data_IF_725052416689
#
_entry.id   IF_725052416689
#
_cell.length_a   1.000
_cell.length_b   1.000
_cell.length_c   1.000
_cell.angle_alpha   90.00
_cell.angle_beta   90.00
_cell.angle_gamma   90.00
#
_symmetry.space_group_name_H-M   'P 1'
#
loop_
_entity.id
_entity.type
_entity.pdbx_description
1 polymer ?
#
# COMPACT_ATOMS: atom_id res chain seq x y z
N UNK A 1 -38.66 -14.70 -45.54
CA UNK A 1 -38.32 -13.53 -44.93
C UNK A 1 -37.48 -14.33 -43.23
N UNK A 2 -36.51 -14.04 -43.18
CA UNK A 2 -35.53 -14.42 -42.36
C UNK A 2 -34.42 -13.18 -41.42
N UNK A 3 -34.67 -12.03 -40.62
CA UNK A 3 -34.29 -11.06 -40.45
C UNK A 3 -33.35 -11.34 -39.43
N UNK A 4 -32.17 -11.34 -39.91
CA UNK A 4 -30.92 -11.92 -39.28
C UNK A 4 -30.87 -10.85 -38.31
N UNK A 5 -30.84 -10.66 -36.94
CA UNK A 5 -30.71 -9.51 -36.18
C UNK A 5 -29.29 -9.63 -35.59
N UNK A 6 -28.49 -8.48 -36.82
CA UNK A 6 -26.88 -7.93 -36.39
C UNK A 6 -27.61 -7.11 -34.62
N UNK A 7 -26.67 -8.06 -33.72
CA UNK A 7 -26.98 -7.29 -32.32
C UNK A 7 -25.17 -6.12 -32.89
N UNK A 8 -25.88 -4.80 -32.71
CA UNK A 8 -24.83 -3.96 -33.25
C UNK A 8 -23.87 -3.72 -31.65
N UNK A 9 -22.76 -4.39 -31.86
CA UNK A 9 -22.05 -4.55 -30.41
C UNK A 9 -21.83 -2.66 -30.34
N UNK A 10 -21.77 -2.49 -29.18
CA UNK A 10 -21.49 -0.68 -28.91
C UNK A 10 -20.06 -0.71 -29.38
N UNK A 11 -19.45 -0.37 -29.82
CA UNK A 11 -18.04 0.41 -29.56
C UNK A 11 -17.46 1.04 -28.26
N UNK A 12 -17.59 0.45 -27.60
CA UNK A 12 -17.38 1.30 -26.16
C UNK A 12 -15.68 2.32 -26.85
N UNK A 13 -15.75 3.59 -25.78
CA UNK A 13 -13.98 4.06 -25.93
C UNK A 13 -13.28 2.83 -26.19
N UNK A 14 -11.67 2.84 -26.56
CA UNK A 14 -10.92 2.45 -26.62
C UNK A 14 -11.17 0.80 -27.42
N UNK A 15 -11.96 0.23 -27.89
CA UNK A 15 -12.11 -0.50 -28.58
C UNK A 15 -12.32 -1.83 -27.57
N UNK A 16 -12.71 -1.53 -26.88
CA UNK A 16 -13.33 -2.62 -25.95
C UNK A 16 -14.52 -3.59 -26.45
N UNK A 17 -13.96 -4.81 -25.46
CA UNK A 17 -15.14 -5.93 -26.09
C UNK A 17 -16.30 -5.79 -24.93
N UNK A 18 -17.30 -6.33 -24.80
CA UNK A 18 -18.58 -5.53 -23.82
C UNK A 18 -18.09 -6.48 -22.94
N UNK A 19 -17.47 -7.63 -22.54
CA UNK A 19 -16.90 -8.20 -21.57
C UNK A 19 -15.86 -7.47 -20.71
N UNK A 20 -14.95 -6.88 -21.52
CA UNK A 20 -13.91 -6.00 -21.40
C UNK A 20 -14.53 -4.59 -20.68
N UNK A 21 -15.90 -4.08 -20.85
CA UNK A 21 -16.20 -2.98 -20.67
C UNK A 21 -17.41 -3.19 -19.13
N UNK A 22 -17.53 -4.25 -19.20
CA UNK A 22 -18.48 -4.57 -17.79
C UNK A 22 -16.84 -4.78 -16.46
N UNK A 23 -15.84 -5.52 -17.03
CA UNK A 23 -14.44 -5.42 -16.33
C UNK A 23 -13.81 -4.29 -15.45
N UNK A 24 -14.03 -3.47 -16.52
CA UNK A 24 -13.70 -2.06 -16.73
C UNK A 24 -14.77 -1.17 -15.42
N UNK A 25 -15.50 -1.58 -16.03
CA UNK A 25 -16.96 -0.78 -14.99
C UNK A 25 -17.20 -1.06 -13.70
N UNK A 26 -17.07 -2.34 -13.34
CA UNK A 26 -16.66 -3.00 -12.15
C UNK A 26 -15.74 -2.42 -11.41
N UNK A 27 -14.54 -2.85 -11.76
CA UNK A 27 -13.13 -1.80 -11.31
C UNK A 27 -13.19 -0.61 -11.22
N UNK A 28 -13.90 0.39 -12.18
CA UNK A 28 -13.88 1.37 -12.01
C UNK A 28 -14.95 2.22 -10.41
N UNK A 29 -15.95 0.88 -10.63
CA UNK A 29 -16.78 1.24 -9.14
C UNK A 29 -15.98 1.02 -7.75
N UNK A 30 -15.22 -0.07 -8.07
CA UNK A 30 -14.60 -0.38 -6.65
C UNK A 30 -13.36 0.65 -6.51
N UNK A 31 -12.69 1.41 -7.44
CA UNK A 31 -11.81 1.73 -7.17
C UNK A 31 -11.81 3.39 -7.00
N UNK A 32 -13.41 4.02 -6.92
CA UNK A 32 -14.10 5.19 -6.52
C UNK A 32 -14.76 5.06 -5.51
N UNK A 33 -15.07 3.96 -4.81
CA UNK A 33 -15.94 3.36 -3.62
C UNK A 33 -14.27 3.07 -2.70
N UNK A 34 -13.02 2.68 -3.15
CA UNK A 34 -11.40 3.07 -2.29
C UNK A 34 -11.09 4.00 -2.29
N UNK A 35 -11.03 4.96 -3.08
CA UNK A 35 -10.40 6.34 -3.19
C UNK A 35 -11.43 7.46 -2.30
N UNK A 36 -13.14 7.24 -2.27
CA UNK A 36 -13.81 7.37 -0.86
C UNK A 36 -13.71 7.62 0.29
N UNK A 37 -13.26 5.58 0.54
CA UNK A 37 -13.37 5.64 1.78
C UNK A 37 -11.68 5.72 2.51
N UNK A 38 -10.96 5.90 1.38
CA UNK A 38 -9.45 6.73 1.59
C UNK A 38 -9.50 8.23 2.00
N UNK A 39 -10.38 8.76 1.50
CA UNK A 39 -10.81 9.91 1.77
C UNK A 39 -10.88 10.42 3.14
N UNK A 40 -12.22 9.80 3.36
CA UNK A 40 -13.03 9.87 4.79
C UNK A 40 -11.60 9.53 5.79
N UNK A 41 -11.17 8.53 5.64
CA UNK A 41 -10.01 7.88 6.67
C UNK A 41 -8.67 8.67 6.48
N UNK A 42 -8.62 9.44 5.87
CA UNK A 42 -7.38 10.11 5.33
C UNK A 42 -6.37 10.56 6.74
N UNK A 43 -7.00 11.61 7.74
CA UNK A 43 -6.85 11.95 8.94
C UNK A 43 -5.88 10.85 9.76
N UNK A 44 -5.97 9.24 9.70
CA UNK A 44 -5.20 8.13 10.15
C UNK A 44 -4.06 7.85 9.14
N UNK A 45 -4.46 8.55 7.64
CA UNK A 45 -2.90 8.15 6.68
C UNK A 45 -1.82 9.10 7.17
N UNK A 46 -2.15 10.40 7.63
CA UNK A 46 -1.80 11.56 7.65
C UNK A 46 -1.05 11.60 8.79
N UNK A 47 -1.61 10.94 10.14
CA UNK A 47 -0.88 10.87 11.41
C UNK A 47 0.08 9.35 10.93
N UNK A 48 -0.43 8.42 10.25
CA UNK A 48 0.67 7.13 10.12
C UNK A 48 1.73 7.54 9.35
N UNK A 49 1.50 8.76 8.47
CA UNK A 49 2.56 9.38 7.77
C UNK A 49 3.72 10.31 8.84
N UNK A 50 3.58 11.24 9.52
CA UNK A 50 3.82 11.60 10.77
C UNK A 50 4.48 10.63 11.35
N UNK A 51 4.16 9.51 11.89
CA UNK A 51 4.95 8.58 12.85
C UNK A 51 5.90 7.99 11.77
N UNK A 52 5.70 7.53 10.79
CA UNK A 52 6.97 7.20 9.48
C UNK A 52 7.53 7.78 9.43
N UNK A 53 7.96 9.41 9.30
CA UNK A 53 8.57 10.74 8.97
C UNK A 53 9.53 10.61 10.92
N UNK A 54 8.53 9.94 12.22
CA UNK A 54 9.28 10.17 13.37
C UNK A 54 9.13 11.75 14.00
N UNK A 55 7.61 11.95 13.90
CA UNK A 55 7.55 13.27 14.23
C UNK A 55 7.19 13.34 15.79
N UNK A 56 7.72 13.05 16.87
CA UNK A 56 6.90 12.89 18.19
C UNK A 56 7.18 13.81 19.16
N UNK A 57 6.35 14.72 19.07
CA UNK A 57 6.05 16.25 19.79
C UNK A 57 5.92 15.83 21.29
N UNK A 58 5.45 14.90 21.48
CA UNK A 58 4.76 14.70 22.63
C UNK A 58 5.47 13.76 24.17
N UNK A 59 5.53 13.99 25.21
CA UNK A 59 5.95 13.09 26.12
C UNK A 59 5.47 11.79 25.90
N UNK A 60 6.58 10.66 26.42
CA UNK A 60 6.29 9.79 26.80
C UNK A 60 5.23 9.24 28.16
N UNK A 61 4.49 8.73 27.77
CA UNK A 61 3.38 8.24 28.83
C UNK A 61 4.49 6.87 29.40
N UNK A 62 4.49 6.69 31.03
CA UNK A 62 4.46 5.60 31.41
C UNK A 62 3.11 4.52 31.39
N UNK A 63 3.23 2.94 31.58
CA UNK A 63 2.10 2.17 31.65
C UNK A 63 2.73 0.78 32.30
N UNK A 64 1.66 -0.10 32.30
CA UNK A 64 2.30 -1.75 32.59
C UNK A 64 1.71 -2.39 30.95
N UNK A 65 2.78 -2.98 30.94
CA UNK A 65 2.72 -4.02 29.41
C UNK A 65 1.27 -4.67 29.76
N UNK A 66 0.41 -4.86 28.94
CA UNK A 66 -0.79 -4.97 28.35
C UNK A 66 -1.90 -5.32 29.97
N UNK A 67 -1.58 -4.35 30.73
CA UNK A 67 -2.16 -4.39 32.29
C UNK A 67 -1.80 -5.01 32.95
N UNK A 68 -1.09 -6.49 32.91
CA UNK A 68 -0.44 -6.96 33.84
C UNK A 68 0.52 -7.38 33.37
N UNK A 69 2.29 -6.53 34.07
CA UNK A 69 3.34 -6.58 33.58
C UNK A 69 4.18 -5.64 33.66
N UNK A 70 5.68 -5.25 33.54
CA UNK A 70 6.84 -4.68 33.48
C UNK A 70 6.32 -3.02 33.02
N UNK A 71 6.73 -1.97 33.83
CA UNK A 71 6.49 -0.64 33.46
C UNK A 71 6.91 -0.61 31.96
N UNK A 72 6.64 0.32 31.04
CA UNK A 72 6.86 0.11 29.82
C UNK A 72 6.55 1.88 29.30
N UNK A 73 7.15 2.49 28.68
CA UNK A 73 7.29 4.24 28.37
C UNK A 73 6.63 3.55 27.09
N UNK A 74 5.24 4.41 26.49
CA UNK A 74 4.43 4.11 25.68
C UNK A 74 4.58 5.87 24.72
N UNK A 75 4.47 5.75 23.70
CA UNK A 75 3.93 6.82 22.90
C UNK A 75 2.70 6.81 23.05
N UNK A 76 2.19 8.22 22.68
CA UNK A 76 1.16 8.99 22.55
C UNK A 76 0.09 7.98 21.26
N UNK A 77 -0.89 7.39 21.58
CA UNK A 77 -1.68 6.66 20.81
C UNK A 77 -2.26 7.87 19.59
N UNK A 78 -2.31 7.54 18.51
CA UNK A 78 -2.29 7.62 17.47
C UNK A 78 -4.16 8.60 17.15
N UNK A 79 -4.82 8.23 17.99
CA UNK A 79 -6.38 9.10 18.29
C UNK A 79 -6.01 10.08 18.93
N UNK A 80 -5.03 10.06 19.80
CA UNK A 80 -4.63 10.81 21.21
C UNK A 80 -3.59 12.10 20.41
N UNK A 81 -2.72 11.72 19.73
CA UNK A 81 -1.87 12.66 18.43
C UNK A 81 -2.86 13.07 17.61
N UNK A 82 -3.21 12.52 16.60
CA UNK A 82 -4.33 13.51 15.99
C UNK A 82 -5.81 14.23 16.52
N UNK A 83 -6.36 13.62 17.67
CA UNK A 83 -6.81 14.86 18.79
C UNK A 83 -5.66 16.17 19.20
N UNK A 84 -4.49 16.05 18.77
CA UNK A 84 -3.74 17.21 19.80
C UNK A 84 -3.32 18.54 18.51
N UNK A 85 -2.51 17.17 17.30
CA UNK A 85 -2.96 18.30 16.10
C UNK A 85 -3.83 18.98 16.01
N UNK A 86 -4.98 18.38 15.72
CA UNK A 86 -6.57 18.85 15.41
C UNK A 86 -6.72 20.52 16.86
N UNK A 87 -6.48 20.33 18.08
CA UNK A 87 -6.58 21.19 18.91
C UNK A 87 -5.60 22.62 18.61
N UNK A 88 -4.30 22.42 18.36
CA UNK A 88 -3.29 23.03 17.97
C UNK A 88 -3.26 23.72 16.80
N UNK A 89 -3.85 23.33 15.41
CA UNK A 89 -4.00 23.31 13.81
C UNK A 89 -4.99 23.17 13.09
N UNK A 90 -5.81 22.81 13.94
CA UNK A 90 -7.29 22.55 13.30
C UNK A 90 -7.22 21.27 12.18
N UNK A 91 -8.50 21.03 11.59
CA UNK A 91 -8.48 20.29 10.53
C UNK A 91 -8.32 19.89 8.96
N UNK A 92 -7.33 21.55 9.11
CA UNK A 92 -6.71 21.93 7.28
C UNK A 92 -5.58 21.10 7.59
N UNK A 93 -5.23 20.35 8.37
CA UNK A 93 -3.77 19.80 8.89
C UNK A 93 -4.01 18.88 8.64
N UNK A 94 -5.20 18.12 9.26
CA UNK A 94 -5.20 16.51 9.24
C UNK A 94 -5.83 16.23 7.68
N UNK A 95 -6.28 17.09 7.25
CA UNK A 95 -6.51 17.09 5.63
C UNK A 95 -5.49 17.55 4.68
N UNK A 96 -4.40 17.93 4.88
CA UNK A 96 -3.17 17.82 4.42
C UNK A 96 -2.67 17.62 3.38
N UNK A 97 -2.61 17.36 2.17
CA UNK A 97 -2.06 16.00 1.37
C UNK A 97 -3.61 15.57 0.42
N UNK A 98 -4.42 15.22 0.89
CA UNK A 98 -5.61 14.95 0.85
C UNK A 98 -5.78 14.55 -0.79
N UNK A 99 -5.71 15.78 -1.19
CA UNK A 99 -5.60 16.35 -2.75
C UNK A 99 -5.03 15.27 -3.47
N UNK A 100 -3.56 15.53 -3.03
CA UNK A 100 -2.55 14.62 -3.77
C UNK A 100 -2.57 13.13 -3.72
N UNK A 101 -2.96 12.42 -2.37
CA UNK A 101 -3.48 11.42 -2.13
C UNK A 101 -4.26 10.37 -2.80
N UNK A 102 -5.62 11.13 -3.32
CA UNK A 102 -7.00 11.15 -3.98
C UNK A 102 -5.94 10.84 -5.63
N UNK A 103 -5.52 12.07 -5.88
CA UNK A 103 -4.57 11.62 -7.29
C UNK A 103 -3.92 10.34 -7.47
N UNK A 104 -3.12 9.97 -6.86
CA UNK A 104 -2.12 8.97 -6.69
C UNK A 104 -3.13 7.66 -6.66
N UNK A 105 -4.09 7.19 -5.69
CA UNK A 105 -4.69 6.23 -5.67
C UNK A 105 -5.29 6.29 -7.02
N UNK A 106 -6.35 6.99 -7.70
CA UNK A 106 -7.05 7.16 -8.88
C UNK A 106 -5.88 6.60 -10.29
N UNK A 107 -4.62 7.33 -10.26
CA UNK A 107 -3.70 7.25 -11.23
C UNK A 107 -3.39 6.11 -11.15
N UNK A 108 -3.08 5.35 -9.85
CA UNK A 108 -2.09 4.24 -9.46
C UNK A 108 -2.82 3.06 -10.32
N UNK A 109 -4.00 3.07 -10.01
CA UNK A 109 -5.16 2.05 -9.42
C UNK A 109 -5.26 2.17 -11.38
N UNK A 110 -6.09 3.22 -11.62
CA UNK A 110 -6.30 3.23 -13.42
C UNK A 110 -4.89 2.13 -14.04
N UNK A 111 -3.93 2.88 -13.91
CA UNK A 111 -3.19 2.61 -14.60
C UNK A 111 -2.71 1.05 -14.41
N UNK A 112 -2.58 0.40 -13.08
CA UNK A 112 -2.50 -0.96 -12.47
C UNK A 112 -3.63 -1.63 -13.94
N UNK A 113 -5.07 -1.41 -13.98
CA UNK A 113 -5.78 -1.63 -14.31
C UNK A 113 -5.87 -1.80 -15.82
N UNK A 114 -5.35 -0.68 -16.45
CA UNK A 114 -4.99 -0.76 -17.55
C UNK A 114 -3.68 -1.56 -18.19
N UNK A 115 -2.73 -1.43 -17.51
CA UNK A 115 -1.31 -2.41 -17.68
C UNK A 115 -1.75 -3.76 -17.84
N UNK A 116 -3.03 -4.75 -16.28
CA UNK A 116 -3.02 -5.96 -16.51
C UNK A 116 -4.25 -6.02 -17.81
N UNK A 117 -4.87 -5.19 -18.36
CA UNK A 117 -5.94 -5.21 -19.46
C UNK A 117 -5.16 -5.49 -20.56
N UNK A 118 -4.02 -4.78 -20.42
CA UNK A 118 -3.05 -4.86 -22.28
C UNK A 118 -2.27 -5.83 -21.93
N UNK A 119 -1.57 -6.44 -20.82
CA UNK A 119 -1.04 -7.76 -20.52
C UNK A 119 -2.05 -8.79 -20.81
N UNK A 120 -3.30 -9.04 -20.76
CA UNK A 120 -4.27 -9.61 -20.95
C UNK A 120 -4.54 -10.15 -22.64
N UNK A 121 -4.54 -8.92 -23.15
CA UNK A 121 -4.82 -8.80 -24.41
C UNK A 121 -3.31 -8.69 -25.75
N UNK A 122 -2.43 -8.50 -24.88
CA UNK A 122 -0.93 -8.70 -25.92
C UNK A 122 -0.37 -9.63 -25.56
N UNK A 123 -0.22 -10.01 -24.39
CA UNK A 123 0.67 -11.13 -23.96
C UNK A 123 -0.05 -12.13 -23.18
N UNK A 124 -0.69 -12.91 -23.31
CA UNK A 124 -1.65 -13.94 -22.36
C UNK A 124 -0.45 -15.02 -22.29
N UNK A 125 0.70 -14.87 -22.60
CA UNK A 125 1.29 -16.02 -22.18
C UNK A 125 2.54 -15.47 -21.40
N UNK A 126 2.49 -14.39 -20.72
CA UNK A 126 2.97 -13.84 -19.86
C UNK A 126 2.60 -14.41 -18.39
N UNK A 127 3.72 -15.52 -18.24
CA UNK A 127 3.70 -15.88 -16.55
C UNK A 127 3.19 -17.62 -17.02
N UNK A 128 3.39 -18.25 -17.86
CA UNK A 128 2.62 -19.07 -18.68
C UNK A 128 1.74 -19.63 -19.36
N UNK A 129 0.76 -20.61 -19.63
CA UNK A 129 -0.44 -20.40 -20.56
C UNK A 129 -1.75 -20.53 -19.62
N UNK A 130 -2.85 -19.27 -19.97
CA UNK A 130 -4.17 -19.37 -19.24
C UNK A 130 -5.02 -20.90 -19.25
N UNK A 131 -4.16 -21.89 -18.46
CA UNK A 131 -4.63 -22.99 -18.46
C UNK A 131 -5.27 -23.07 -17.52
N UNK A 132 -6.44 -23.20 -17.17
CA UNK A 132 -7.69 -24.02 -16.25
C UNK A 132 -7.60 -22.32 -15.34
N UNK A 133 -7.73 -21.21 -15.45
CA UNK A 133 -7.85 -20.14 -14.60
C UNK A 133 -9.48 -20.40 -13.75
N UNK A 134 -10.48 -20.79 -14.54
CA UNK A 134 -11.79 -20.68 -13.68
C UNK A 134 -11.77 -21.97 -13.05
N UNK A 135 -11.33 -22.86 -13.37
CA UNK A 135 -10.84 -24.55 -12.18
C UNK A 135 -11.12 -24.19 -10.74
N UNK A 136 -11.72 -24.63 -10.15
CA UNK A 136 -11.72 -24.56 -8.42
C UNK A 136 -9.90 -25.44 -8.15
N UNK A 137 -9.61 -24.79 -7.20
CA UNK A 137 -8.24 -25.28 -6.79
C UNK A 137 -8.10 -26.79 -6.41
N UNK A 138 -9.53 -27.20 -6.05
CA UNK A 138 -9.53 -28.95 -5.74
C UNK A 138 -9.09 -29.31 -7.14
N UNK A 139 -9.35 -29.17 -8.30
CA UNK A 139 -8.98 -29.53 -9.82
C UNK A 139 -7.72 -29.43 -10.10
N UNK A 140 -7.17 -29.01 -9.77
CA UNK A 140 -5.43 -28.52 -10.18
C UNK A 140 -4.65 -29.81 -9.77
N UNK A 141 -3.91 -30.23 -10.29
CA UNK A 141 -2.80 -30.71 -9.69
C UNK A 141 -1.18 -30.11 -8.98
N UNK A 142 -0.91 -30.42 -8.20
CA UNK A 142 -0.14 -29.73 -7.60
C UNK A 142 0.75 -28.42 -8.29
N UNK A 143 1.34 -28.87 -9.50
CA UNK A 143 2.35 -28.46 -10.78
C UNK A 143 1.03 -27.03 -11.50
N UNK A 144 0.24 -27.27 -11.76
CA UNK A 144 -0.79 -26.29 -12.16
C UNK A 144 -1.08 -25.29 -11.49
N UNK A 145 -1.47 -25.75 -9.88
CA UNK A 145 -1.74 -24.92 -9.18
C UNK A 145 -0.02 -23.72 -8.81
N UNK A 146 0.86 -24.19 -8.75
CA UNK A 146 1.98 -23.08 -8.40
C UNK A 146 2.40 -22.67 -9.98
N UNK A 147 1.99 -23.25 -11.21
CA UNK A 147 1.99 -22.43 -12.52
C UNK A 147 0.80 -21.19 -12.18
N UNK A 148 -0.35 -21.22 -11.81
CA UNK A 148 -1.00 -20.74 -11.60
C UNK A 148 -0.51 -19.59 -10.82
N UNK A 149 -0.26 -19.64 -9.80
CA UNK A 149 0.70 -18.80 -8.77
C UNK A 149 1.56 -17.98 -9.62
N UNK A 150 2.35 -18.54 -9.81
CA UNK A 150 3.74 -17.79 -10.56
C UNK A 150 2.87 -16.76 -11.39
N UNK A 151 2.15 -17.41 -12.72
CA UNK A 151 1.33 -16.63 -13.65
C UNK A 151 0.63 -15.45 -12.53
N UNK A 152 -0.17 -15.44 -11.86
CA UNK A 152 -1.08 -14.66 -11.12
C UNK A 152 0.37 -13.31 -10.56
N UNK A 153 1.45 -13.58 -9.83
CA UNK A 153 2.24 -13.35 -9.25
C UNK A 153 2.65 -12.20 -10.14
N UNK A 154 3.63 -13.09 -11.37
CA UNK A 154 4.33 -12.03 -12.18
C UNK A 154 3.28 -11.09 -13.15
N UNK A 155 2.16 -11.10 -13.55
CA UNK A 155 1.78 -10.21 -14.13
C UNK A 155 1.03 -8.99 -13.37
N UNK A 156 0.66 -9.43 -11.45
CA UNK A 156 0.30 -8.31 -10.35
C UNK A 156 1.36 -7.63 -10.38
N UNK A 157 2.79 -7.90 -10.50
CA UNK A 157 3.78 -7.49 -9.78
C UNK A 157 4.09 -6.57 -11.21
N UNK A 158 3.91 -6.58 -12.62
CA UNK A 158 3.68 -6.02 -13.64
C UNK A 158 2.78 -4.84 -13.12
N UNK A 159 1.95 -5.20 -13.58
CA UNK A 159 0.69 -3.88 -13.17
C UNK A 159 0.58 -2.94 -12.03
N UNK A 160 1.13 -3.70 -11.12
CA UNK A 160 1.38 -3.07 -9.70
C UNK A 160 2.64 -1.74 -9.94
N UNK A 161 3.55 -2.41 -10.21
CA UNK A 161 4.84 -1.44 -10.48
C UNK A 161 4.48 -0.52 -11.54
N UNK A 162 4.19 -0.67 -12.75
CA UNK A 162 3.89 0.47 -13.82
C UNK A 162 2.79 1.39 -12.67
N UNK A 163 1.75 0.90 -11.69
CA UNK A 163 0.99 1.93 -11.39
C UNK A 163 1.54 2.80 -10.31
N UNK A 164 2.20 1.64 -9.54
CA UNK A 164 3.22 3.06 -8.44
C UNK A 164 4.44 3.83 -9.36
N UNK A 165 4.65 3.21 -10.58
CA UNK A 165 5.87 4.27 -10.84
C UNK A 165 5.15 5.87 -11.27
N UNK A 166 3.48 5.54 -11.98
CA UNK A 166 3.05 6.92 -12.29
C UNK A 166 2.28 7.45 -11.59
N UNK A 167 2.15 6.71 -10.17
CA UNK A 167 1.39 7.34 -8.99
C UNK A 167 2.40 7.88 -8.11
N UNK A 168 3.75 7.85 -8.15
CA UNK A 168 5.25 8.30 -7.14
C UNK A 168 4.65 9.40 -7.29
N UNK A 169 5.19 10.54 -7.93
CA UNK A 169 4.99 11.66 -8.15
C UNK A 169 4.06 12.91 -7.07
N UNK A 170 2.59 12.36 -7.16
CA UNK A 170 1.41 12.61 -6.35
C UNK A 170 2.03 11.86 -4.80
N UNK A 171 1.78 10.80 -4.72
CA UNK A 171 2.40 10.19 -3.12
C UNK A 171 3.49 10.96 -2.77
N UNK A 172 4.69 11.45 -4.10
CA UNK A 172 5.73 12.32 -2.65
C UNK A 172 5.05 13.59 -2.52
N UNK A 173 4.44 14.27 -3.11
CA UNK A 173 3.73 15.43 -3.05
C UNK A 173 2.97 15.21 -1.28
N UNK A 174 2.01 14.28 -1.60
CA UNK A 174 1.47 13.73 -0.50
C UNK A 174 1.91 13.88 1.05
N UNK A 175 2.96 12.97 0.79
CA UNK A 175 4.53 13.20 2.39
C UNK A 175 4.56 14.22 2.25
N UNK A 176 4.86 15.10 1.42
CA UNK A 176 6.06 16.36 1.26
C UNK A 176 4.68 17.52 2.69
N UNK A 177 3.65 17.51 1.53
CA UNK A 177 2.20 18.37 2.18
C UNK A 177 2.19 17.72 4.03
N UNK A 178 2.11 16.48 3.93
CA UNK A 178 1.93 16.07 5.46
C UNK A 178 3.64 16.33 6.17
N UNK A 179 4.60 16.24 5.61
CA UNK A 179 5.70 16.71 6.49
C UNK A 179 6.16 18.38 7.01
N UNK A 180 5.41 19.39 6.22
CA UNK A 180 5.40 20.32 6.24
C UNK A 180 4.90 20.76 8.32
N UNK A 181 3.77 20.37 8.23
CA UNK A 181 3.62 20.22 9.54
C UNK A 181 4.63 20.00 11.01
N UNK A 182 5.57 19.80 10.44
CA UNK A 182 6.80 19.42 11.54
C UNK A 182 7.70 21.19 11.63
N UNK A 183 7.91 20.80 10.50
CA UNK A 183 8.53 22.06 10.40
C UNK A 183 7.48 23.68 10.43
N UNK A 184 6.76 23.65 10.60
CA UNK A 184 5.65 24.58 10.44
C UNK A 184 5.57 25.21 8.63
N UNK A 185 5.79 24.62 8.08
CA UNK A 185 6.21 25.06 6.76
C UNK A 185 4.84 25.40 5.54
N UNK A 186 4.94 26.30 4.86
CA UNK A 186 3.88 26.68 4.11
C UNK A 186 4.21 26.24 2.40
N UNK A 187 5.58 25.89 2.23
CA UNK A 187 6.02 25.51 0.98
C UNK A 187 5.49 24.78 -0.19
N UNK A 188 4.22 23.73 0.32
CA UNK A 188 3.75 23.23 -0.66
C UNK A 188 2.13 23.19 -0.49
N UNK A 189 1.25 24.26 -1.38
CA UNK A 189 0.30 24.45 -1.47
C UNK A 189 -0.27 23.66 -2.07
N UNK A 190 -1.17 23.79 -3.35
CA UNK A 190 -1.79 22.58 -4.37
C UNK A 190 -0.97 22.02 -4.92
N UNK A 191 -1.44 20.34 -5.69
CA UNK A 191 -0.93 20.12 -6.20
C UNK A 191 -0.19 20.09 -7.36
N UNK A 192 -0.92 21.13 -8.01
CA UNK A 192 -0.40 21.64 -9.30
C UNK A 192 1.22 22.67 -9.15
N UNK A 193 0.83 23.54 -8.55
CA UNK A 193 1.78 24.51 -7.42
C UNK A 193 3.17 23.26 -7.16
N UNK A 194 2.66 22.23 -6.23
CA UNK A 194 3.55 21.26 -5.40
C UNK A 194 4.47 20.82 -6.52
N UNK A 195 3.81 20.06 -7.63
CA UNK A 195 4.17 19.48 -8.62
C UNK A 195 5.38 20.25 -9.24
N UNK A 196 5.00 21.64 -10.08
CA UNK A 196 5.81 22.88 -10.70
C UNK A 196 7.20 23.00 -9.91
N UNK A 197 6.81 22.90 -8.45
CA UNK A 197 7.82 23.32 -7.38
C UNK A 197 9.30 22.39 -7.07
N UNK A 198 8.48 21.23 -7.25
CA UNK A 198 9.39 19.85 -6.72
C UNK A 198 10.07 19.69 -8.41
N UNK A 199 9.75 19.58 -9.49
CA UNK A 199 10.34 20.12 -11.00
C UNK A 199 11.17 21.49 -11.19
N UNK A 200 11.02 22.38 -10.24
CA UNK A 200 11.46 23.44 -10.86
C UNK A 200 13.19 23.49 -9.80
N UNK A 201 12.55 22.98 -8.74
CA UNK A 201 13.87 22.85 -7.28
C UNK A 201 15.11 21.82 -7.25
N UNK A 202 14.04 20.38 -7.74
CA UNK A 202 14.67 19.00 -7.55
C UNK A 202 15.07 18.60 -8.95
N UNK A 203 14.40 18.86 -10.06
CA UNK A 203 13.94 17.96 -10.97
C UNK A 203 13.49 17.14 -11.17
N UNK A 204 13.31 15.99 -11.88
CA UNK A 204 12.63 14.92 -12.30
C UNK A 204 12.87 14.10 -11.10
N UNK A 205 14.03 13.97 -10.48
CA UNK A 205 14.48 12.60 -9.38
C UNK A 205 13.87 12.61 -8.43
N UNK A 206 13.62 14.14 -7.37
CA UNK A 206 12.76 14.98 -7.00
C UNK A 206 11.20 13.90 -6.92
N UNK A 207 10.29 13.50 -8.12
CA UNK A 207 9.40 12.79 -8.09
C UNK A 207 9.79 11.67 -7.48
N UNK A 208 10.56 11.06 -7.79
CA UNK A 208 10.51 9.42 -7.45
C UNK A 208 11.73 9.03 -6.51
N UNK A 209 12.16 9.58 -5.51
CA UNK A 209 12.79 9.90 -4.35
C UNK A 209 11.65 8.33 -3.66
N UNK A 210 12.56 7.64 -3.18
CA UNK A 210 12.07 6.64 -2.63
C UNK A 210 11.04 5.21 -3.23
N UNK A 211 11.41 5.55 -4.42
CA UNK A 211 10.63 4.54 -5.50
C UNK A 211 11.13 2.98 -5.76
N UNK A 212 12.60 2.85 -5.66
CA UNK A 212 12.80 1.44 -5.01
C UNK A 212 12.71 0.71 -3.78
N UNK A 213 12.46 0.92 -2.76
CA UNK A 213 12.27 0.59 -1.57
C UNK A 213 10.47 0.89 -1.38
N UNK A 214 9.84 1.46 -1.92
CA UNK A 214 8.29 1.08 -2.27
C UNK A 214 8.06 0.12 -3.55
N UNK A 215 8.53 -0.38 -4.99
CA UNK A 215 8.92 -1.26 -5.61
C UNK A 215 9.02 -3.02 -4.91
N UNK A 216 10.03 -2.51 -3.78
CA UNK A 216 10.76 -3.97 -3.14
C UNK A 216 8.92 -3.84 -2.35
N UNK A 217 8.58 -3.16 -1.43
CA UNK A 217 7.68 -3.05 -1.21
C UNK A 217 6.37 -4.00 -1.51
N UNK A 218 6.10 -3.87 -2.73
CA UNK A 218 4.59 -3.85 -3.38
C UNK A 218 5.46 -5.89 -4.19
N UNK A 219 6.54 -5.85 -4.56
CA UNK A 219 7.31 -6.90 -5.23
C UNK A 219 7.00 -8.35 -3.54
N UNK A 220 7.21 -7.64 -2.44
CA UNK A 220 6.87 -8.83 -1.13
C UNK A 220 5.84 -8.97 -0.96
N UNK A 221 4.80 -8.07 -1.02
CA UNK A 221 3.46 -7.81 -0.64
C UNK A 221 2.37 -9.03 -2.01
N UNK A 222 2.72 -8.90 -3.36
CA UNK A 222 2.22 -9.44 -4.76
C UNK A 222 2.83 -10.89 -3.71
N UNK A 223 4.00 -11.67 -3.94
CA UNK A 223 4.70 -12.87 -3.81
C UNK A 223 4.02 -12.94 -2.86
N UNK A 224 4.51 -13.13 -1.44
CA UNK A 224 4.12 -13.26 -0.26
C UNK A 224 2.34 -13.06 -0.05
N UNK A 225 1.76 -12.77 -0.63
CA UNK A 225 -0.41 -12.64 -0.84
C UNK A 225 -0.12 -14.28 -1.45
N UNK A 226 0.17 -14.04 -2.45
CA UNK A 226 0.07 -15.02 -3.74
C UNK A 226 0.13 -16.54 -2.85
N UNK A 227 2.09 -16.26 -2.46
CA UNK A 227 2.36 -17.95 -1.69
C UNK A 227 1.93 -17.90 -0.56
N UNK A 228 1.43 -17.22 0.48
CA UNK A 228 0.37 -17.97 1.53
C UNK A 228 -1.08 -18.11 1.09
N UNK A 229 -1.41 -17.65 -0.03
CA UNK A 229 -2.71 -18.23 -0.34
C UNK A 229 -3.07 -19.66 -1.16
N UNK A 230 -1.58 -19.73 -1.86
CA UNK A 230 -1.01 -20.96 -2.56
C UNK A 230 -0.88 -22.32 -1.05
N UNK A 231 -0.02 -21.72 0.27
CA UNK A 231 0.45 -22.54 0.67
C UNK A 231 -0.70 -23.37 1.50
N UNK A 232 -1.27 -22.29 2.12
CA UNK A 232 -2.86 -22.68 2.79
C UNK A 232 -3.89 -23.61 2.12
N UNK A 233 -4.16 -23.09 0.99
CA UNK A 233 -4.64 -23.85 0.27
C UNK A 233 -4.53 -25.55 -0.25
N UNK A 234 -3.25 -25.47 -0.62
CA UNK A 234 -2.85 -26.80 -1.04
C UNK A 234 -2.66 -27.37 0.76
N UNK A 235 -2.25 -26.82 1.44
CA UNK A 235 -2.20 -26.99 3.05
C UNK A 235 -3.25 -27.92 3.27
N UNK A 236 -4.86 -27.31 3.26
CA UNK A 236 -5.95 -27.73 3.90
C UNK A 236 -5.99 -28.89 3.25
N UNK A 237 -5.88 -28.53 1.38
CA UNK A 237 -6.40 -30.15 0.67
C UNK A 237 -5.42 -31.28 0.81
N UNK A 238 -4.05 -31.14 1.31
CA UNK A 238 -3.82 -32.14 1.61
C UNK A 238 -3.84 -32.93 3.06
N UNK A 239 -3.77 -31.72 4.08
CA UNK A 239 -4.34 -32.24 5.75
C UNK A 239 -6.10 -33.08 5.52
N UNK A 240 -6.60 -32.78 4.53
CA UNK A 240 -8.38 -33.07 4.62
C UNK A 240 -8.67 -34.95 3.97
N UNK A 241 -6.98 -35.21 3.33
CA UNK A 241 -7.50 -36.97 2.74
C UNK A 241 -8.56 -37.07 1.50
N UNK A 242 -8.55 -38.17 1.33
CA UNK A 242 -9.82 -38.30 1.00
C UNK A 242 -11.15 -39.29 2.32
N UNK A 243 -11.54 -38.18 2.49
CA UNK A 243 -12.21 -39.03 4.08
C UNK A 243 -13.80 -38.28 3.74
N UNK A 244 -14.35 -39.10 3.30
CA UNK A 244 -16.31 -38.56 3.40
C UNK A 244 -17.03 -37.65 4.13
N UNK A 245 -16.80 -36.25 4.06
CA UNK A 245 -17.40 -35.23 4.13
C UNK A 245 -18.03 -35.06 3.44
N UNK A 246 -19.54 -34.50 3.52
CA UNK A 246 -20.44 -34.17 2.65
C UNK A 246 -19.35 -33.10 1.40
N UNK A 247 -19.65 -32.73 0.41
CA UNK A 247 -18.66 -32.06 -0.93
C UNK A 247 -19.35 -30.86 -0.60
N UNK A 248 -20.62 -30.33 -0.36
CA UNK A 248 -21.07 -29.80 0.39
C UNK A 248 -20.64 -28.04 1.33
N UNK A 249 -20.68 -29.56 2.50
CA UNK A 249 -20.06 -28.73 3.57
C UNK A 249 -18.71 -28.25 3.42
N UNK A 250 -17.42 -29.21 2.62
CA UNK A 250 -16.13 -28.90 2.40
C UNK A 250 -16.40 -28.06 1.71
N UNK A 251 -16.92 -27.72 0.86
CA UNK A 251 -16.60 -26.16 -0.60
C UNK A 251 -17.32 -24.97 -0.02
N UNK A 252 -18.06 -25.47 1.21
CA UNK A 252 -18.44 -24.15 1.77
C UNK A 252 -17.32 -23.48 3.19
N UNK A 253 -16.34 -24.63 3.63
CA UNK A 253 -15.60 -24.65 4.41
C UNK A 253 -14.69 -24.06 3.49
N UNK A 254 -13.87 -24.43 2.51
CA UNK A 254 -12.68 -23.89 1.63
C UNK A 254 -12.75 -22.41 0.94
N UNK A 255 -14.42 -22.15 0.85
CA UNK A 255 -14.48 -20.76 0.30
C UNK A 255 -14.78 -19.82 1.19
N UNK A 256 -14.94 -20.37 2.18
CA UNK A 256 -15.11 -19.09 3.84
C UNK A 256 -13.48 -19.04 4.03
N UNK A 257 -12.66 -20.33 3.97
CA UNK A 257 -11.39 -20.18 4.57
C UNK A 257 -10.66 -18.94 3.89
N UNK A 258 -11.00 -19.49 1.93
CA UNK A 258 -10.29 -18.71 1.43
C UNK A 258 -10.06 -17.25 1.28
N UNK A 259 -11.86 -16.59 1.68
CA UNK A 259 -12.32 -15.04 1.77
C UNK A 259 -11.73 -14.71 3.32
N UNK A 260 -11.61 -15.54 3.90
CA UNK A 260 -10.67 -14.92 5.19
C UNK A 260 -9.26 -14.82 4.79
N UNK A 261 -8.67 -15.37 3.99
CA UNK A 261 -7.44 -16.13 4.00
C UNK A 261 -7.04 -14.40 2.82
N UNK A 262 -7.64 -14.15 1.90
CA UNK A 262 -7.55 -12.78 1.22
C UNK A 262 -7.98 -11.57 1.93
N UNK A 263 -8.32 -11.62 2.94
CA UNK A 263 -8.76 -10.98 3.66
C UNK A 263 -7.34 -10.35 5.14
N UNK A 264 -6.90 -11.17 5.54
CA UNK A 264 -6.10 -11.79 6.06
C UNK A 264 -4.16 -11.15 6.01
N UNK A 265 -4.05 -12.39 4.80
CA UNK A 265 -2.85 -12.25 4.13
C UNK A 265 -2.02 -11.51 3.73
N UNK A 266 -2.65 -10.03 3.21
CA UNK A 266 -2.11 -8.52 3.03
C UNK A 266 -1.56 -8.08 4.83
N UNK A 267 -2.06 -8.14 5.95
CA UNK A 267 -1.98 -7.36 6.76
C UNK A 267 -0.71 -8.70 7.69
N UNK A 268 0.01 -9.93 7.38
CA UNK A 268 0.61 -10.91 7.81
C UNK A 268 1.76 -10.60 6.80
N UNK A 269 1.47 -10.31 5.53
CA UNK A 269 2.87 -9.79 4.46
C UNK A 269 3.45 -8.92 4.87
N UNK A 270 2.37 -7.75 4.91
CA UNK A 270 2.94 -6.29 5.61
C UNK A 270 3.71 -6.42 6.62
N UNK A 271 3.80 -7.29 7.66
CA UNK A 271 5.13 -7.12 8.40
C UNK A 271 6.64 -7.10 8.08
N UNK A 272 6.66 -7.54 6.89
CA UNK A 272 7.74 -7.88 5.71
C UNK A 272 8.21 -6.46 4.83
N UNK A 273 6.54 -6.26 4.16
CA UNK A 273 7.16 -4.59 3.15
C UNK A 273 7.10 -3.16 3.93
N UNK A 274 6.22 -3.56 5.22
CA UNK A 274 6.29 -1.94 5.96
C UNK A 274 7.57 -2.01 5.95
N UNK A 275 8.87 -2.23 6.57
CA UNK A 275 9.77 -1.75 6.60
C UNK A 275 10.43 -0.71 5.20
N UNK A 276 10.54 -1.53 4.09
CA UNK A 276 10.52 -0.62 2.78
C UNK A 276 9.50 0.80 2.82
N UNK A 277 7.98 0.74 3.11
CA UNK A 277 7.08 1.37 3.15
C UNK A 277 7.88 2.42 4.01
N UNK A 278 8.55 2.55 5.03
CA UNK A 278 9.04 3.34 6.05
C UNK A 278 9.80 4.05 5.20
N UNK A 279 11.14 3.39 5.01
CA UNK A 279 12.25 4.10 4.25
C UNK A 279 11.87 4.81 2.82
N UNK A 280 10.59 4.28 2.12
CA UNK A 280 10.19 5.27 1.40
C UNK A 280 9.46 6.56 1.54
N UNK A 281 8.93 6.33 2.63
CA UNK A 281 8.66 7.49 2.86
C UNK A 281 9.04 8.61 3.78
N UNK A 282 10.38 7.83 4.15
CA UNK A 282 11.53 8.65 5.16
C UNK A 282 12.17 9.46 3.31
N UNK A 283 12.84 8.60 2.27
CA UNK A 283 12.97 9.08 1.32
C UNK A 283 12.45 10.15 0.24
N UNK A 284 10.72 10.19 0.59
CA UNK A 284 10.02 10.82 -0.01
C UNK A 284 10.31 12.25 -0.11
N UNK A 285 10.99 12.33 1.57
CA UNK A 285 11.49 13.91 2.12
C UNK A 285 13.11 14.45 2.08
N UNK A 286 13.47 13.33 1.46
CA UNK A 286 14.78 13.41 1.07
C UNK A 286 14.99 14.94 0.06
N UNK A 287 15.62 15.57 0.31
CA UNK A 287 16.26 17.01 -0.84
C UNK A 287 15.09 17.81 -1.07
N UNK A 288 14.40 17.41 -0.01
CA UNK A 288 12.94 18.57 -0.09
C UNK A 288 13.36 20.14 0.32
N UNK A 289 14.29 20.19 1.34
CA UNK A 289 14.62 21.31 1.77
C UNK A 289 13.60 21.58 3.06
N UNK A 290 12.57 20.59 3.50
CA UNK A 290 11.85 21.26 4.39
C UNK A 290 12.68 20.57 5.64
N UNK A 291 12.44 20.96 7.03
CA UNK A 291 12.75 20.96 8.17
C UNK A 291 13.21 20.09 8.88
N UNK A 292 12.43 18.61 8.21
CA UNK A 292 12.25 17.27 8.47
C UNK A 292 13.53 16.48 7.64
N UNK A 293 13.74 16.75 6.72
CA UNK A 293 14.80 16.77 5.90
C UNK A 293 16.57 17.04 5.90
N UNK A 294 16.47 18.09 7.20
CA UNK A 294 17.65 18.70 7.71
C UNK A 294 18.21 18.28 8.72
N UNK A 295 19.23 18.47 9.41
CA UNK A 295 19.93 18.71 10.87
C UNK A 295 19.33 19.54 11.43
N UNK A 296 18.40 19.05 12.92
CA UNK A 296 19.44 18.19 13.57
C UNK A 296 18.00 16.98 13.69
N UNK A 297 17.31 17.01 12.68
CA UNK A 297 16.43 16.04 12.32
C UNK A 297 16.48 14.45 11.94
N UNK A 298 17.27 14.35 10.45
CA UNK A 298 17.67 13.87 9.52
C UNK A 298 18.18 13.89 8.83
N UNK A 299 19.58 13.08 8.88
CA UNK A 299 20.49 13.63 7.52
C UNK A 299 20.23 13.50 5.94
N UNK A 300 21.18 14.04 5.31
CA UNK A 300 20.44 13.96 4.46
C UNK A 300 20.38 12.31 3.52
N UNK A 301 20.01 11.99 2.71
CA UNK A 301 20.26 10.47 1.84
C UNK A 301 19.65 10.79 0.68
N UNK A 302 21.12 10.10 -0.05
CA UNK A 302 20.89 10.01 -1.47
C UNK A 302 20.74 8.65 -2.15
N UNK A 303 20.67 7.27 -1.21
CA UNK A 303 19.91 6.18 -1.84
C UNK A 303 19.62 5.68 -0.15
N UNK A 304 18.49 4.87 -0.90
CA UNK A 304 17.63 4.13 0.54
C UNK A 304 18.34 3.56 1.25
N UNK A 305 19.80 2.88 0.58
CA UNK A 305 20.09 2.35 1.56
C UNK A 305 20.50 2.72 2.95
N UNK A 306 21.05 4.33 2.47
CA UNK A 306 21.49 4.88 3.53
C UNK A 306 20.22 5.19 4.79
N UNK A 307 19.50 5.50 4.31
CA UNK A 307 17.74 5.58 5.41
C UNK A 307 18.15 4.53 5.78
N UNK A 308 18.32 2.61 5.09
CA UNK A 308 17.84 1.85 5.94
C UNK A 308 18.67 1.41 6.95
N UNK A 309 20.29 1.92 6.75
CA UNK A 309 21.30 1.66 7.62
C UNK A 309 21.45 2.69 8.95
N UNK A 310 20.87 3.84 8.64
CA UNK A 310 20.96 5.02 9.62
C UNK A 310 19.07 4.40 10.30
N UNK A 311 18.33 4.25 10.10
CA UNK A 311 16.78 3.57 10.78
C UNK A 311 17.30 2.61 11.54
N UNK A 312 17.81 1.17 11.13
CA UNK A 312 17.96 -0.04 11.63
C UNK A 312 18.69 0.43 12.97
N UNK A 313 19.39 0.84 13.40
CA UNK A 313 20.09 0.90 14.66
C UNK A 313 19.03 1.41 15.58
N UNK A 314 18.57 2.47 15.21
CA UNK A 314 17.27 3.24 16.15
C UNK A 314 15.99 2.56 16.12
N UNK A 315 16.18 1.24 15.80
CA UNK A 315 14.73 0.92 15.86
C UNK A 315 13.34 1.17 14.62
N UNK A 316 13.81 2.25 14.02
CA UNK A 316 12.83 2.85 13.03
C UNK A 316 12.34 2.66 11.99
N UNK A 317 12.82 1.25 11.43
CA UNK A 317 12.33 0.62 10.38
C UNK A 317 10.53 0.35 10.49
N UNK A 318 10.33 0.33 11.74
CA UNK A 318 8.95 -0.13 12.45
C UNK A 318 8.10 0.80 13.09
N UNK A 319 8.66 2.26 12.44
CA UNK A 319 7.45 3.44 12.74
C UNK A 319 6.53 3.43 12.50
N UNK A 320 4.97 3.73 13.64
CA UNK A 320 3.68 3.55 12.87
C UNK A 320 3.31 2.41 12.77
N UNK A 321 4.27 1.09 12.99
CA UNK A 321 3.81 0.28 12.55
C UNK A 321 2.14 -0.53 13.14
N UNK A 322 2.33 0.33 14.41
CA UNK A 322 1.28 0.37 15.49
C UNK A 322 0.94 1.30 15.67
N UNK A 323 -0.18 2.13 15.20
CA UNK A 323 -0.73 3.44 15.52
C UNK A 323 -1.40 3.68 17.23
N UNK A 324 -2.37 2.28 17.58
CA UNK A 324 -2.72 2.34 18.85
C UNK A 324 -2.38 2.00 20.19
N UNK A 325 -1.31 1.13 19.78
CA UNK A 325 -0.39 0.46 21.10
C UNK A 325 0.91 0.61 20.77
N UNK A 326 1.76 1.51 21.51
CA UNK A 326 3.06 2.13 20.44
C UNK A 326 4.29 2.06 21.51
N UNK A 327 4.56 0.85 21.89
CA UNK A 327 5.91 0.44 22.92
C UNK A 327 7.32 1.48 22.31
N UNK A 328 7.16 1.93 23.28
CA UNK A 328 8.95 2.91 23.03
C UNK A 328 10.16 1.62 23.72
N UNK A 329 11.27 1.97 22.89
CA UNK A 329 12.06 0.64 23.23
C UNK A 329 12.99 1.25 22.87
N UNK A 330 13.35 2.76 22.86
CA UNK A 330 14.98 3.41 22.53
C UNK A 330 15.26 3.75 23.81
N UNK A 331 16.57 4.25 23.75
CA UNK A 331 16.89 5.22 24.91
C UNK A 331 16.22 5.97 25.49
N UNK A 332 16.01 6.18 26.81
CA UNK A 332 14.85 7.37 26.69
C UNK A 332 15.86 8.08 27.93
N UNK A 333 16.00 9.29 27.07
CA UNK A 333 16.69 10.75 28.23
C UNK A 333 16.07 11.24 28.69
N UNK A 334 16.48 11.16 29.82
CA UNK A 334 15.71 11.75 30.98
C UNK A 334 16.70 13.13 31.06
N UNK A 335 15.57 14.00 30.59
CA UNK A 335 16.48 15.44 30.39
C UNK A 335 16.84 16.41 29.72
N UNK A 336 15.80 17.39 29.74
CA UNK A 336 16.57 18.57 30.02
C UNK A 336 15.35 19.93 30.50
#
# INVERSE_FOLDING_TARGET
MATTGRTRGRRYCCGMNDEEAAKAEKYAQELVIKTGVSAVLYPLANIKTLFQLGYEPFPLTTGKMFGIGREAYFLPNGLSYGRSILKKHGWSMLYNGVDAAIVATLLGGSVSFATSMYLDRYFPEIGGKPVNLEKEERELTDEESARRLLRSAIRETAARTVGVIVARPFTVIMVRKVAQLIGGETKYGDVISSFYLIGREEGPMGFFSGLVPQIIAEFITVWGVHSLVYAVERGILRAQGPQQVEDADREEFLTSTKKVLHLVAPFIVNTFSYPYTVVSTVMAVSGSGLAISMLPYSPAFNVWQDAWYYLLPIQGLKRGARMFYRNYSGAVTVGS
#
